data_IF_404016106279
#
_entry.id   IF_404016106279
#
_cell.length_a   1.000
_cell.length_b   1.000
_cell.length_c   1.000
_cell.angle_alpha   90.00
_cell.angle_beta   90.00
_cell.angle_gamma   90.00
#
_symmetry.space_group_name_H-M   'P 1'
#
loop_
_entity.id
_entity.type
_entity.pdbx_description
1 polymer ?
#
# COMPACT_ATOMS: atom_id res chain seq x y z
N UNK A 1 12.28 12.33 19.28
CA UNK A 1 9.94 13.06 19.71
C UNK A 1 9.55 11.79 20.16
N UNK A 2 8.84 11.47 20.88
CA UNK A 2 8.45 10.17 21.56
C UNK A 2 6.88 9.75 20.92
N UNK A 3 6.65 8.78 20.78
CA UNK A 3 5.52 8.53 20.23
C UNK A 3 5.11 7.23 20.93
N UNK A 4 3.71 7.13 21.30
CA UNK A 4 3.17 5.72 21.56
C UNK A 4 2.31 4.95 20.35
N UNK A 5 3.36 3.88 19.68
CA UNK A 5 2.11 3.57 18.61
C UNK A 5 0.77 2.43 19.41
N UNK A 6 0.18 2.73 19.08
CA UNK A 6 -1.48 1.61 19.45
C UNK A 6 -1.92 0.96 18.65
N UNK A 7 -1.60 -0.57 18.85
CA UNK A 7 -2.88 -1.50 18.06
C UNK A 7 -4.16 -0.98 18.22
N UNK A 8 -4.91 -0.80 17.69
CA UNK A 8 -6.40 -0.89 17.60
C UNK A 8 -7.20 -1.74 17.29
N UNK A 9 -6.80 -2.75 16.98
CA UNK A 9 -7.41 -3.94 16.62
C UNK A 9 -7.01 -4.94 17.80
N UNK A 10 -5.96 -4.79 18.47
CA UNK A 10 -5.73 -6.43 19.55
C UNK A 10 -5.81 -4.91 20.82
N UNK A 11 -6.10 -3.56 21.22
CA UNK A 11 -5.80 -3.08 22.22
C UNK A 11 -7.76 -2.46 22.45
N UNK A 12 -8.31 -2.89 22.87
CA UNK A 12 -9.79 -1.86 23.13
C UNK A 12 -9.59 -0.69 24.01
N UNK A 13 -8.74 0.19 24.22
CA UNK A 13 -8.60 1.16 24.65
C UNK A 13 -8.26 2.13 23.96
N UNK A 14 -7.26 1.64 22.82
CA UNK A 14 -7.18 1.77 21.51
C UNK A 14 -8.37 1.93 20.63
N UNK A 15 -9.33 1.25 20.58
CA UNK A 15 -10.52 1.57 19.93
C UNK A 15 -11.30 2.47 20.53
N UNK A 16 -11.87 2.65 22.21
CA UNK A 16 -12.10 3.97 22.63
C UNK A 16 -11.47 5.30 22.32
N UNK A 17 -10.41 5.13 22.18
CA UNK A 17 -9.54 6.63 21.85
C UNK A 17 -9.83 6.67 20.74
N UNK A 18 -9.89 5.90 19.55
CA UNK A 18 -9.91 6.14 18.14
C UNK A 18 -11.63 6.83 17.94
N UNK A 19 -12.97 6.16 19.04
CA UNK A 19 -14.08 6.48 18.65
C UNK A 19 -13.89 7.98 19.22
N UNK A 20 -13.49 8.19 20.67
CA UNK A 20 -13.73 9.73 21.07
C UNK A 20 -13.04 10.70 20.06
N UNK A 21 -11.72 10.84 19.00
CA UNK A 21 -11.55 11.48 18.14
C UNK A 21 -12.28 11.49 17.52
N UNK A 22 -13.46 10.75 17.50
CA UNK A 22 -14.59 10.68 16.12
C UNK A 22 -14.07 10.27 14.41
N UNK A 23 -12.53 9.55 14.92
CA UNK A 23 -12.39 9.04 13.86
C UNK A 23 -12.68 7.59 13.50
N UNK A 24 -13.26 7.44 11.88
CA UNK A 24 -13.68 6.34 11.35
C UNK A 24 -12.62 5.11 10.87
N UNK A 25 -11.39 5.67 10.68
CA UNK A 25 -10.40 5.12 9.86
C UNK A 25 -9.39 5.35 10.51
N UNK A 26 -7.42 4.20 10.19
CA UNK A 26 -6.23 4.50 10.32
C UNK A 26 -5.73 4.04 9.83
N UNK A 27 -4.68 4.31 9.33
CA UNK A 27 -3.66 5.29 10.43
C UNK A 27 -3.99 6.53 11.00
N UNK A 28 -4.19 6.68 12.51
CA UNK A 28 -4.59 7.94 12.68
C UNK A 28 -3.47 8.57 13.50
N UNK A 29 -2.75 9.43 13.63
CA UNK A 29 -1.81 10.50 14.70
C UNK A 29 -3.03 11.24 15.35
N UNK A 30 -2.48 11.53 16.35
CA UNK A 30 -3.21 12.18 17.49
C UNK A 30 -2.53 12.96 17.97
N UNK A 31 -2.67 13.95 19.00
CA UNK A 31 -2.22 14.83 19.76
C UNK A 31 -3.05 16.31 20.15
N UNK A 32 -3.09 16.38 21.73
CA UNK A 32 -3.81 17.31 22.29
C UNK A 32 -5.68 17.35 21.70
N UNK A 33 -5.82 16.46 21.36
CA UNK A 33 -7.16 15.98 21.03
C UNK A 33 -7.32 15.94 19.30
N UNK A 34 -6.16 16.95 18.64
CA UNK A 34 -6.63 16.42 17.79
C UNK A 34 -6.06 15.33 16.83
N UNK A 35 -6.35 15.13 15.66
CA UNK A 35 -5.92 14.22 14.94
C UNK A 35 -5.74 14.43 12.87
N UNK A 36 -5.02 13.82 12.89
CA UNK A 36 -4.95 13.57 10.92
C UNK A 36 -4.79 12.04 10.74
N UNK A 37 -5.61 11.93 9.37
CA UNK A 37 -4.50 10.30 9.04
C UNK A 37 -3.81 10.76 8.03
N UNK A 38 -2.91 9.33 8.78
CA UNK A 38 -1.62 9.33 8.14
C UNK A 38 -1.32 8.80 6.66
N UNK A 39 -1.95 9.51 5.93
CA UNK A 39 -1.89 9.23 4.38
C UNK A 39 -0.87 10.33 3.58
N UNK A 40 -0.42 11.50 4.10
CA UNK A 40 0.81 12.26 3.82
C UNK A 40 1.40 11.96 4.43
N UNK A 41 2.89 12.25 4.29
CA UNK A 41 3.77 12.15 4.84
C UNK A 41 4.30 13.68 5.61
N UNK A 42 4.08 14.86 4.88
CA UNK A 42 3.85 16.27 4.89
C UNK A 42 3.23 16.41 5.94
N UNK A 43 1.89 15.94 5.79
CA UNK A 43 1.06 16.57 6.87
C UNK A 43 1.15 15.92 8.07
N UNK A 44 1.75 14.71 8.16
CA UNK A 44 2.70 13.79 9.40
C UNK A 44 3.36 15.38 10.03
N UNK A 45 4.60 15.44 9.29
CA UNK A 45 5.54 16.55 9.27
C UNK A 45 5.01 17.56 9.97
N UNK A 46 4.36 18.61 9.46
CA UNK A 46 3.59 19.34 9.83
C UNK A 46 2.64 19.15 11.58
N UNK A 47 1.65 18.00 11.14
CA UNK A 47 1.09 18.05 12.71
C UNK A 47 2.33 18.06 13.81
N UNK A 48 2.69 17.13 13.41
CA UNK A 48 4.24 16.80 14.57
C UNK A 48 5.07 18.43 15.13
N UNK A 49 5.17 19.48 13.93
CA UNK A 49 5.68 20.82 14.33
C UNK A 49 6.98 20.63 13.45
N UNK A 50 7.31 19.38 12.48
CA UNK A 50 8.42 19.37 12.12
C UNK A 50 7.99 20.22 10.47
N UNK A 51 9.16 20.79 10.06
CA UNK A 51 9.42 21.95 9.04
C UNK A 51 9.64 21.16 7.36
N UNK A 52 8.50 20.13 7.49
CA UNK A 52 8.41 18.90 6.74
C UNK A 52 9.21 17.74 6.91
N UNK A 53 9.00 16.93 5.94
CA UNK A 53 10.02 15.63 6.24
C UNK A 53 11.35 15.19 5.84
N UNK A 54 11.64 16.41 4.67
CA UNK A 54 12.93 16.54 4.10
C UNK A 54 13.22 15.11 3.12
N UNK A 55 11.66 14.65 2.99
CA UNK A 55 11.24 13.56 1.95
C UNK A 55 11.43 14.44 0.51
N UNK A 56 12.22 14.11 -0.69
CA UNK A 56 11.92 14.63 -1.68
C UNK A 56 10.81 13.22 -2.66
N UNK A 57 10.03 13.41 -3.48
CA UNK A 57 9.38 12.82 -3.57
C UNK A 57 10.14 12.27 -4.93
N UNK A 58 10.30 11.27 -5.67
CA UNK A 58 10.75 10.89 -6.81
C UNK A 58 9.59 11.12 -7.90
N UNK A 59 10.26 11.46 -9.52
CA UNK A 59 9.46 11.51 -10.59
C UNK A 59 8.47 10.66 -10.50
N UNK A 60 7.22 11.08 -11.34
CA UNK A 60 5.99 10.11 -11.46
C UNK A 60 6.67 9.29 -12.72
N UNK A 61 7.94 9.35 -13.33
CA UNK A 61 7.71 8.49 -14.52
C UNK A 61 8.45 7.15 -13.46
N UNK A 62 9.90 7.78 -12.55
CA UNK A 62 10.33 6.42 -11.53
C UNK A 62 9.60 5.88 -11.12
N UNK A 63 8.62 6.43 -10.35
CA UNK A 63 7.43 5.95 -9.64
C UNK A 63 7.07 4.75 -10.30
N UNK A 64 6.50 5.35 -11.35
CA UNK A 64 5.64 4.02 -12.27
C UNK A 64 6.72 2.77 -13.10
N UNK A 65 8.00 3.26 -13.19
CA UNK A 65 8.80 2.05 -13.56
C UNK A 65 9.39 1.41 -12.28
N UNK A 66 8.98 1.92 -10.92
CA UNK A 66 9.77 1.14 -10.04
C UNK A 66 8.67 0.32 -9.76
N UNK A 67 7.10 0.99 -9.40
CA UNK A 67 6.10 0.36 -9.27
C UNK A 67 5.92 -0.88 -10.10
N UNK A 68 5.85 -0.61 -11.25
CA UNK A 68 5.57 -1.75 -12.38
C UNK A 68 6.53 -2.78 -12.08
N UNK A 69 7.95 -2.64 -11.22
CA UNK A 69 8.69 -3.43 -10.87
C UNK A 69 8.41 -3.98 -9.86
N UNK A 70 8.15 -3.65 -8.72
CA UNK A 70 7.62 -3.88 -7.78
C UNK A 70 6.03 -5.21 -8.08
N UNK A 71 5.36 -4.45 -8.29
CA UNK A 71 4.18 -5.28 -9.03
C UNK A 71 4.30 -6.84 -9.50
N UNK A 72 5.42 -6.64 -10.22
CA UNK A 72 5.92 -7.64 -11.50
C UNK A 72 6.77 -8.87 -10.74
N UNK A 73 7.44 -8.31 -9.66
CA UNK A 73 8.07 -9.43 -8.21
C UNK A 73 6.84 -9.75 -7.67
N UNK A 74 5.85 -9.03 -7.30
CA UNK A 74 4.97 -9.90 -6.16
C UNK A 74 4.16 -10.87 -7.11
N UNK A 75 3.97 -10.92 -8.61
CA UNK A 75 3.51 -11.68 -9.56
C UNK A 75 4.67 -12.81 -9.37
N UNK A 76 5.46 -12.63 -8.94
CA UNK A 76 6.92 -13.82 -8.87
C UNK A 76 6.19 -14.47 -7.78
N UNK A 77 6.63 -13.82 -6.33
CA UNK A 77 6.40 -14.41 -5.18
C UNK A 77 5.22 -15.29 -4.94
N UNK A 78 4.16 -14.73 -5.31
CA UNK A 78 2.70 -15.45 -4.86
C UNK A 78 2.62 -16.98 -5.74
N UNK A 79 3.29 -16.84 -6.80
CA UNK A 79 3.41 -18.29 -7.40
C UNK A 79 4.18 -18.90 -6.77
N UNK A 80 4.92 -18.77 -5.78
CA UNK A 80 6.09 -19.51 -5.15
C UNK A 80 5.23 -20.04 -3.95
N UNK A 81 3.93 -20.11 -3.64
CA UNK A 81 3.60 -19.69 -2.58
C UNK A 81 2.51 -21.25 -2.78
N UNK A 82 2.73 -22.35 -2.16
CA UNK A 82 1.92 -23.46 -2.44
C UNK A 82 0.44 -23.13 -2.16
N UNK A 83 -0.47 -23.66 -3.06
CA UNK A 83 -1.74 -23.19 -2.94
C UNK A 83 -3.02 -23.05 -1.79
N UNK A 84 -2.32 -24.24 -0.87
CA UNK A 84 -2.95 -24.61 0.23
C UNK A 84 -2.19 -24.05 1.37
N UNK A 85 -2.01 -23.15 1.33
CA UNK A 85 -0.80 -22.42 2.43
C UNK A 85 -1.19 -20.78 2.48
N UNK A 86 -1.97 -20.23 1.02
CA UNK A 86 -2.43 -19.36 0.71
C UNK A 86 -3.89 -18.27 1.98
N UNK A 87 -4.55 -19.45 2.48
CA UNK A 87 -5.57 -19.52 3.57
C UNK A 87 -4.65 -19.34 5.08
N UNK A 88 -3.44 -19.39 5.08
CA UNK A 88 -2.30 -19.35 5.97
C UNK A 88 -2.52 -17.94 6.62
N UNK A 89 -2.24 -17.83 8.20
CA UNK A 89 -2.30 -15.76 8.06
C UNK A 89 -0.50 -15.62 7.77
N UNK A 90 -0.47 -14.33 6.82
CA UNK A 90 0.87 -13.63 6.35
C UNK A 90 1.84 -13.63 8.02
N UNK A 91 1.23 -13.42 9.11
CA UNK A 91 1.92 -12.94 10.30
C UNK A 91 1.17 -13.36 11.17
N UNK A 92 1.33 -13.97 12.43
CA UNK A 92 0.80 -15.08 13.57
C UNK A 92 -0.25 -13.88 14.46
N UNK A 93 0.08 -12.43 14.72
CA UNK A 93 -0.38 -11.38 15.57
C UNK A 93 -1.09 -10.87 14.27
N UNK A 94 -1.45 -10.58 13.17
CA UNK A 94 -2.01 -10.20 12.28
C UNK A 94 -3.31 -10.98 11.73
N UNK A 95 -4.65 -10.89 11.66
CA UNK A 95 -5.72 -11.62 10.95
C UNK A 95 -6.03 -11.49 9.59
N UNK A 96 -5.14 -11.58 8.97
CA UNK A 96 -4.72 -11.43 7.66
C UNK A 96 -3.81 -12.54 6.96
N UNK A 97 -4.85 -13.31 5.75
CA UNK A 97 -4.18 -14.45 5.19
C UNK A 97 -3.59 -14.02 4.10
N UNK A 98 -2.36 -14.97 3.39
CA UNK A 98 -1.68 -14.83 2.19
C UNK A 98 -2.66 -14.51 1.22
N UNK A 99 -3.21 -15.08 0.89
CA UNK A 99 -4.83 -14.86 0.51
C UNK A 99 -4.96 -13.50 -0.02
N UNK A 100 -5.12 -12.80 1.07
CA UNK A 100 -5.52 -11.17 1.31
C UNK A 100 -4.86 -10.19 0.80
N UNK A 101 -3.22 -10.62 1.47
CA UNK A 101 -1.98 -9.66 1.40
C UNK A 101 -1.55 -9.78 0.14
N UNK A 102 -1.32 -11.02 -0.76
CA UNK A 102 -1.21 -11.37 -2.22
C UNK A 102 -1.62 -10.43 -2.95
N UNK A 103 -3.53 -11.07 -2.77
CA UNK A 103 -4.61 -9.88 -3.76
C UNK A 103 -4.66 -8.07 -3.17
N UNK A 104 -4.18 -7.72 -2.29
CA UNK A 104 -4.13 -6.73 -1.68
C UNK A 104 -2.82 -5.73 -2.05
N UNK A 105 -1.73 -6.43 -2.73
CA UNK A 105 -0.59 -5.52 -3.44
C UNK A 105 -1.22 -5.33 -4.53
N UNK A 106 -2.13 -5.94 -5.61
CA UNK A 106 -2.87 -5.42 -6.70
C UNK A 106 -3.21 -4.42 -6.81
N UNK A 107 -4.70 -4.56 -5.32
CA UNK A 107 -5.92 -3.89 -5.08
C UNK A 107 -6.03 -2.56 -5.20
N UNK A 108 -4.04 -2.03 -4.50
CA UNK A 108 -3.85 -1.05 -4.47
C UNK A 108 -3.28 -0.27 -5.80
N UNK A 109 -2.94 -0.96 -6.78
CA UNK A 109 -3.04 -0.56 -8.19
C UNK A 109 -4.28 0.22 -8.83
N UNK A 110 -5.41 -1.19 -8.59
CA UNK A 110 -6.66 -0.79 -9.35
C UNK A 110 -7.38 0.38 -8.81
N UNK A 111 -7.08 0.62 -7.30
CA UNK A 111 -7.76 1.79 -6.70
C UNK A 111 -7.39 2.74 -7.24
N UNK A 112 -5.69 2.95 -7.38
CA UNK A 112 -5.04 4.02 -8.07
C UNK A 112 -6.06 4.30 -9.16
N UNK A 113 -6.04 3.13 -10.23
CA UNK A 113 -6.30 3.30 -11.44
C UNK A 113 -7.64 4.00 -11.95
N UNK A 114 -8.52 3.52 -10.87
CA UNK A 114 -10.04 4.17 -10.72
C UNK A 114 -10.54 5.41 -10.16
N UNK A 115 -9.49 6.04 -9.57
CA UNK A 115 -9.34 7.65 -9.16
C UNK A 115 -8.77 8.06 -10.15
N UNK A 116 -7.96 7.38 -10.61
CA UNK A 116 -7.03 8.16 -11.56
C UNK A 116 -7.49 8.51 -13.41
N UNK A 117 -8.78 7.24 -13.88
CA UNK A 117 -9.30 7.34 -14.44
C UNK A 117 -10.67 7.91 -14.56
N UNK A 118 -11.52 7.13 -13.65
CA UNK A 118 -12.65 7.26 -13.34
C UNK A 118 -13.47 8.21 -12.39
N UNK A 119 -12.28 8.69 -11.76
CA UNK A 119 -12.48 9.91 -10.79
C UNK A 119 -13.24 9.77 -9.97
N UNK A 120 -13.42 8.39 -9.41
CA UNK A 120 -13.69 7.78 -8.29
C UNK A 120 -12.47 8.73 -7.24
N UNK A 121 -13.44 8.63 -5.90
CA UNK A 121 -12.87 9.31 -4.53
C UNK A 121 -12.19 8.36 -4.19
N UNK A 122 -11.03 9.02 -3.48
CA UNK A 122 -10.22 7.87 -2.70
C UNK A 122 -10.67 7.61 -1.32
N UNK A 123 -11.19 6.63 -1.01
CA UNK A 123 -11.81 6.30 0.43
C UNK A 123 -10.61 5.22 0.51
N UNK A 124 -10.40 5.00 1.86
CA UNK A 124 -9.39 4.09 2.33
C UNK A 124 -10.00 2.59 2.41
N UNK A 125 -11.51 2.39 2.32
CA UNK A 125 -11.70 1.31 1.65
C UNK A 125 -11.88 0.84 0.58
N UNK A 126 -11.55 1.75 -0.69
CA UNK A 126 -11.26 1.49 -1.96
C UNK A 126 -10.45 0.61 -2.42
N UNK A 127 -9.04 0.43 -1.68
CA UNK A 127 -7.99 -0.38 -1.78
C UNK A 127 -7.74 -1.25 -0.78
N UNK A 128 -8.71 -1.55 -0.16
CA UNK A 128 -8.78 -2.74 1.32
C UNK A 128 -10.28 -3.64 0.25
N UNK A 129 -11.17 -3.34 -0.45
CA UNK A 129 -11.77 -4.50 -0.88
C UNK A 129 -11.72 -5.82 -1.10
N UNK A 130 -11.95 -6.65 -0.22
CA UNK A 130 -11.52 -8.04 -0.49
C UNK A 130 -11.86 -8.60 -1.63
N UNK A 131 -10.66 -9.56 -2.35
CA UNK A 131 -11.24 -10.79 -3.62
C UNK A 131 -12.39 -11.43 -2.53
N UNK A 132 -13.54 -11.80 -3.83
CA UNK A 132 -14.65 -12.48 -3.20
C UNK A 132 -14.79 -13.35 -2.91
N UNK A 133 -15.27 -14.69 -2.27
CA UNK A 133 -15.63 -15.84 -1.29
C UNK A 133 -15.38 -16.49 -2.97
N UNK A 134 -14.42 -17.75 -2.79
CA UNK A 134 -14.19 -19.19 -3.26
C UNK A 134 -13.31 -18.20 -4.82
N UNK A 135 -12.63 -16.89 -4.62
CA UNK A 135 -11.85 -16.53 -6.22
C UNK A 135 -10.66 -16.27 -5.51
N UNK A 136 -9.69 -16.22 -6.50
CA UNK A 136 -8.52 -16.11 -6.03
C UNK A 136 -8.00 -17.33 -5.03
N UNK A 137 -7.68 -18.40 -5.10
CA UNK A 137 -7.47 -19.80 -4.18
C UNK A 137 -6.49 -20.42 -4.76
N UNK A 138 -5.72 -20.01 -6.26
CA UNK A 138 -4.09 -20.07 -6.20
C UNK A 138 -3.53 -18.86 -6.34
N UNK A 139 -2.38 -19.18 -6.23
CA UNK A 139 -0.86 -18.20 -7.00
C UNK A 139 -1.10 -17.45 -8.06
N UNK A 140 -1.84 -18.00 -9.47
CA UNK A 140 -1.73 -17.85 -10.55
C UNK A 140 -2.98 -17.57 -10.73
N UNK A 141 -3.94 -17.70 -10.05
CA UNK A 141 -5.67 -16.41 -10.10
C UNK A 141 -5.24 -15.02 -9.95
N UNK A 142 -4.24 -15.59 -8.88
CA UNK A 142 -3.44 -13.71 -7.80
C UNK A 142 -2.87 -13.20 -9.17
N UNK A 143 -2.17 -13.84 -9.39
CA UNK A 143 -0.54 -13.28 -10.01
C UNK A 143 -1.38 -12.88 -11.61
N UNK A 144 -2.14 -13.69 -12.36
CA UNK A 144 -2.63 -12.80 -13.29
C UNK A 144 -4.24 -11.67 -13.35
N UNK A 145 -4.45 -11.88 -11.94
CA UNK A 145 -5.44 -10.27 -11.87
C UNK A 145 -3.98 -9.32 -11.85
N UNK A 146 -3.02 -9.51 -11.08
CA UNK A 146 -1.89 -8.67 -11.05
C UNK A 146 -1.32 -7.92 -12.72
N UNK A 147 -1.28 -9.36 -13.51
CA UNK A 147 -0.99 -8.99 -14.40
C UNK A 147 -1.97 -8.12 -15.25
N UNK A 148 -3.35 -7.99 -15.09
CA UNK A 148 -4.05 -7.44 -15.64
C UNK A 148 -3.94 -5.59 -15.02
N UNK A 149 -3.55 -5.39 -14.01
CA UNK A 149 -3.66 -4.40 -13.91
C UNK A 149 -2.40 -3.80 -13.49
N UNK A 150 -1.42 -4.32 -13.56
CA UNK A 150 0.06 -3.97 -14.37
C UNK A 150 -0.28 -3.26 -15.81
N UNK A 151 -0.82 -4.37 -16.84
CA UNK A 151 -0.90 -3.67 -18.12
C UNK A 151 -2.02 -2.93 -18.27
N UNK A 152 -3.21 -2.41 -17.46
CA UNK A 152 -3.93 -1.02 -17.62
C UNK A 152 -3.08 -0.10 -16.67
N UNK A 153 -2.40 0.09 -15.89
CA UNK A 153 -1.30 0.84 -15.47
C UNK A 153 -0.48 1.22 -16.41
N UNK A 154 0.61 0.42 -17.11
CA UNK A 154 1.39 1.05 -18.20
C UNK A 154 0.49 1.57 -19.40
N UNK A 155 -1.16 0.93 -19.85
CA UNK A 155 -1.41 1.67 -20.57
C UNK A 155 -1.91 3.05 -20.50
N UNK A 156 -2.24 3.12 -19.12
CA UNK A 156 -3.01 4.22 -18.52
C UNK A 156 -1.68 5.46 -18.55
N UNK A 157 -0.33 4.90 -18.46
CA UNK A 157 0.63 5.88 -17.70
C UNK A 157 1.12 6.63 -19.48
N UNK A 158 1.24 5.57 -20.59
CA UNK A 158 1.70 5.75 -22.07
C UNK A 158 0.49 6.19 -22.62
N UNK A 159 -0.82 6.98 -22.11
CA UNK A 159 -1.33 7.66 -22.59
C UNK A 159 -1.74 9.19 -22.03
N UNK A 160 -1.31 9.42 -20.85
CA UNK A 160 -1.41 10.15 -20.16
C UNK A 160 -0.32 11.59 -20.95
N UNK A 161 -1.23 12.76 -20.87
CA UNK A 161 -0.27 13.70 -21.90
C UNK A 161 0.03 14.44 -20.42
N UNK A 162 -0.26 14.36 -19.64
CA UNK A 162 0.75 15.09 -18.55
C UNK A 162 1.33 14.49 -17.62
N UNK A 163 2.28 14.70 -17.94
CA UNK A 163 3.52 13.84 -17.33
C UNK A 163 3.54 13.88 -15.69
N UNK A 164 3.53 14.90 -15.53
CA UNK A 164 3.44 15.92 -13.99
C UNK A 164 2.67 15.33 -12.70
N UNK A 165 1.98 14.71 -13.11
CA UNK A 165 1.02 14.09 -11.99
C UNK A 165 0.21 15.45 -11.29
N UNK A 166 0.54 16.09 -11.25
CA UNK A 166 0.12 17.69 -10.80
C UNK A 166 -1.51 17.52 -10.54
N UNK A 167 -2.29 17.61 -11.48
CA UNK A 167 -3.48 17.13 -11.10
C UNK A 167 -4.61 16.93 -9.81
N UNK A 168 -5.40 17.57 -9.50
CA UNK A 168 -6.07 17.17 -8.12
C UNK A 168 -6.47 15.51 -8.33
N UNK A 169 -6.94 15.13 -7.33
CA UNK A 169 -7.67 13.75 -6.98
C UNK A 169 -8.49 13.99 -5.90
N UNK A 170 -9.39 13.30 -5.82
CA UNK A 170 -10.60 13.43 -4.52
C UNK A 170 -10.11 12.48 -3.56
N UNK A 171 -10.01 13.23 -2.44
CA UNK A 171 -9.52 11.92 -0.96
C UNK A 171 -10.53 12.14 -0.04
N UNK A 172 -10.56 11.59 0.68
CA UNK A 172 -11.20 11.44 2.06
C UNK A 172 -10.68 12.14 2.81
N UNK A 173 -9.30 12.43 2.58
CA UNK A 173 -8.39 13.07 3.37
C UNK A 173 -7.96 14.47 2.92
N UNK A 174 -8.69 15.42 1.80
CA UNK A 174 -8.44 16.14 1.09
C UNK A 174 -8.36 16.36 -0.15
N UNK A 175 -7.96 16.92 -1.39
CA UNK A 175 -7.45 16.64 -2.95
C UNK A 175 -5.97 17.24 -3.14
N UNK A 176 -4.69 16.10 -2.58
CA UNK A 176 -3.72 16.01 -3.18
C UNK A 176 -3.68 16.72 -4.52
N UNK A 177 -2.50 16.70 -5.00
CA UNK A 177 -1.85 16.08 -6.22
C UNK A 177 -1.74 14.56 -6.57
N UNK A 178 -2.40 14.25 -7.85
CA UNK A 178 -2.51 12.75 -8.34
C UNK A 178 -0.40 12.03 -7.70
N UNK A 179 0.39 13.13 -8.15
CA UNK A 179 1.30 12.57 -7.79
C UNK A 179 1.76 11.90 -6.25
N UNK A 180 0.97 12.88 -5.29
CA UNK A 180 1.23 12.09 -4.39
C UNK A 180 0.43 10.77 -3.75
N UNK A 181 -0.68 10.14 -4.46
CA UNK A 181 -1.14 9.39 -4.35
C UNK A 181 -0.44 8.48 -5.04
N UNK A 182 0.15 8.41 -6.02
CA UNK A 182 0.87 7.79 -7.03
C UNK A 182 2.00 6.81 -6.16
N UNK A 183 3.23 8.04 -5.38
CA UNK A 183 3.83 8.04 -4.78
C UNK A 183 3.54 6.79 -3.55
N UNK A 184 2.46 7.08 -2.92
CA UNK A 184 1.95 6.37 -1.83
C UNK A 184 1.22 5.12 -2.03
N UNK A 185 1.06 4.91 -3.52
CA UNK A 185 0.25 3.69 -4.02
C UNK A 185 1.62 2.57 -4.41
N UNK A 186 3.10 3.58 -4.77
CA UNK A 186 4.34 2.81 -5.17
C UNK A 186 4.59 2.45 -4.29
N UNK A 187 4.82 3.16 -2.77
CA UNK A 187 5.74 2.75 -1.50
C UNK A 187 4.74 1.24 -0.79
N UNK A 188 3.42 1.59 -0.83
CA UNK A 188 2.26 0.63 -0.28
C UNK A 188 2.62 -0.64 -0.77
N UNK A 189 2.29 -0.77 -1.79
CA UNK A 189 2.65 -1.86 -2.84
C UNK A 189 4.15 -2.56 -2.59
N UNK A 190 5.02 -1.41 -3.11
CA UNK A 190 6.82 -2.36 -2.19
C UNK A 190 6.57 -2.60 -0.72
N UNK A 191 6.05 -1.77 0.44
CA UNK A 191 6.07 -2.62 1.53
C UNK A 191 5.24 -4.17 1.33
N UNK A 192 4.17 -4.04 1.20
CA UNK A 192 3.51 -5.66 1.23
C UNK A 192 4.26 -6.37 0.63
N UNK A 193 5.02 -6.21 -0.82
CA UNK A 193 5.82 -7.22 -1.33
C UNK A 193 7.21 -7.68 -0.88
N UNK A 194 7.70 -6.52 0.03
CA UNK A 194 8.72 -6.89 1.38
C UNK A 194 8.15 -8.22 2.45
N UNK A 195 6.91 -7.94 2.39
CA UNK A 195 5.76 -8.67 3.66
C UNK A 195 5.96 -10.29 3.01
N UNK A 196 5.42 -9.98 1.31
CA UNK A 196 5.73 -11.60 1.17
C UNK A 196 7.46 -12.03 0.81
N UNK A 197 8.13 -11.30 0.56
CA UNK A 197 9.65 -11.73 0.64
C UNK A 197 10.11 -12.67 1.51
N UNK A 198 9.11 -12.18 3.17
CA UNK A 198 9.57 -12.31 4.09
C UNK A 198 8.20 -13.75 4.44
N UNK A 199 7.61 -13.99 3.90
CA UNK A 199 6.16 -14.87 3.93
C UNK A 199 6.84 -16.13 3.11
N UNK A 200 7.76 -16.25 2.33
CA UNK A 200 8.60 -17.10 1.39
C UNK A 200 10.07 -17.12 2.46
N UNK A 201 10.58 -16.78 2.77
CA UNK A 201 11.40 -17.22 3.88
C UNK A 201 11.26 -18.11 5.36
N UNK A 202 10.29 -17.36 5.48
CA UNK A 202 9.72 -18.39 6.49
C UNK A 202 9.09 -19.90 6.16
N UNK A 203 8.82 -20.05 4.83
CA UNK A 203 8.55 -20.77 4.00
C UNK A 203 9.72 -21.89 3.77
N UNK A 204 10.50 -21.24 3.89
CA UNK A 204 12.10 -21.82 3.53
C UNK A 204 12.47 -21.47 1.79
N UNK A 205 11.66 -20.86 1.32
CA UNK A 205 11.58 -20.57 -0.08
C UNK A 205 12.40 -19.38 -0.56
N UNK A 206 13.23 -19.75 -1.29
CA UNK A 206 14.06 -18.37 -2.00
C UNK A 206 13.18 -17.79 -2.82
N UNK A 207 13.35 -16.74 -2.93
CA UNK A 207 12.22 -15.50 -3.61
C UNK A 207 12.69 -15.22 -4.82
N UNK A 208 12.09 -15.78 -6.30
CA UNK A 208 12.21 -15.73 -7.34
C UNK A 208 13.05 -14.36 -7.96
N UNK A 209 14.07 -13.52 -8.10
CA UNK A 209 14.18 -12.33 -8.76
C UNK A 209 13.74 -11.22 -7.40
N UNK A 210 14.44 -11.52 -6.60
CA UNK A 210 14.29 -10.83 -4.85
C UNK A 210 14.66 -9.22 -5.76
N UNK A 211 13.87 -8.19 -4.87
CA UNK A 211 13.57 -7.28 -4.41
C UNK A 211 15.05 -7.01 -4.20
N UNK A 212 15.30 -6.03 -5.01
CA UNK A 212 16.90 -5.29 -4.35
C UNK A 212 16.87 -4.36 -3.91
N UNK A 213 17.80 -3.62 -3.33
CA UNK A 213 17.84 -2.46 -2.74
C UNK A 213 17.47 -1.13 -3.97
N UNK A 214 18.49 -0.79 -5.05
CA UNK A 214 18.04 -0.32 -5.85
C UNK A 214 16.44 -0.60 -6.66
N UNK A 215 15.81 -1.33 -6.36
CA UNK A 215 14.42 -1.42 -6.70
C UNK A 215 13.29 -0.46 -6.35
N UNK A 216 13.82 -0.21 -4.92
CA UNK A 216 13.01 0.55 -3.68
C UNK A 216 13.62 1.44 -3.33
N UNK A 217 14.64 2.04 -3.82
CA UNK A 217 15.60 3.70 -3.37
C UNK A 217 14.78 4.57 -4.19
N UNK A 218 14.82 5.39 -2.94
CA UNK A 218 13.84 6.75 -2.29
C UNK A 218 12.25 6.78 -2.19
N UNK A 219 12.10 5.28 -2.40
CA UNK A 219 10.72 4.95 -1.87
C UNK A 219 10.35 5.53 -0.17
N UNK A 220 9.83 5.93 0.36
CA UNK A 220 9.87 6.18 1.80
C UNK A 220 9.19 4.64 2.64
N UNK A 221 10.11 3.71 2.26
CA UNK A 221 9.43 2.72 3.51
C UNK A 221 9.56 2.50 4.49
N UNK A 222 9.14 2.27 5.46
CA UNK A 222 9.19 1.94 6.90
C UNK A 222 10.57 0.64 7.19
N UNK A 223 11.38 1.16 8.02
CA UNK A 223 12.57 -0.06 8.61
C UNK A 223 11.90 -0.75 8.72
N UNK A 224 10.56 -1.42 9.61
CA UNK A 224 9.90 -2.39 10.00
C UNK A 224 9.09 -2.81 8.78
N UNK A 225 8.84 -4.03 8.89
CA UNK A 225 7.99 -5.21 8.15
C UNK A 225 6.40 -5.11 8.41
N UNK A 226 6.44 -5.14 9.22
CA UNK A 226 5.21 -5.17 10.50
C UNK A 226 4.32 -4.17 10.46
N UNK A 227 5.04 -3.45 10.76
CA UNK A 227 4.56 -1.94 11.71
C UNK A 227 3.31 -1.20 11.05
#
# INVERSE_FOLDING_TARGET
MDFIGIDVLNDPSGQEQLLNLGARTVPVLAKNGQYIFCQSLEDVAEFVGLQGTGHTPLPPAELIAKWTTVLRAAQRYIRQIPDGRLVERAIDNRDRSIRLLGHHIFRIGEAFLEVAVDGVEYWAQLANVPPQDGTFTTGEEIAGYGKRVIERLEHWWRRLEDKSCQQKVKTFYGTPPMHQLLERSTWHSAQHTRQMIAVLERFDIKPDGQLTFDDLAGLPLPEGLWD
#
